data_IF_736283840941
#
_entry.id   IF_736283840941
#
_cell.length_a   1.000
_cell.length_b   1.000
_cell.length_c   1.000
_cell.angle_alpha   90.00
_cell.angle_beta   90.00
_cell.angle_gamma   90.00
#
_symmetry.space_group_name_H-M   'P 1'
#
loop_
_entity.id
_entity.type
_entity.pdbx_description
1 polymer ?
#
# COMPACT_ATOMS: atom_id res chain seq x y z
N UNK A 1 -5.76 -2.96 9.17
CA UNK A 1 -6.69 -3.97 9.01
C UNK A 1 -6.75 -5.15 8.61
N UNK A 2 -5.92 -5.77 7.72
CA UNK A 2 -5.54 -7.32 7.54
C UNK A 2 -5.65 -8.38 9.00
N UNK A 3 -4.96 -7.79 10.11
CA UNK A 3 -4.66 -8.44 11.42
C UNK A 3 -5.95 -8.33 12.20
N UNK A 4 -6.76 -7.96 11.92
CA UNK A 4 -8.26 -8.22 12.94
C UNK A 4 -9.51 -7.99 12.20
N UNK A 5 -8.75 -8.85 10.83
CA UNK A 5 -9.83 -9.34 9.72
C UNK A 5 -9.85 -10.53 9.59
N UNK A 6 -8.60 -11.66 10.11
CA UNK A 6 -8.47 -13.09 9.89
C UNK A 6 -7.40 -12.44 8.84
N UNK A 7 -6.47 -12.29 8.46
CA UNK A 7 -5.52 -12.67 7.87
C UNK A 7 -4.43 -13.72 8.05
N UNK A 8 -4.15 -14.66 6.94
CA UNK A 8 -3.32 -15.19 7.29
C UNK A 8 -2.09 -15.15 7.74
N UNK A 9 -1.52 -14.06 7.12
CA UNK A 9 -0.17 -13.57 7.40
C UNK A 9 -0.41 -12.47 7.29
N UNK A 10 0.23 -11.60 8.09
CA UNK A 10 0.29 -10.05 7.74
C UNK A 10 1.89 -9.46 8.16
N UNK A 11 2.50 -8.80 7.49
CA UNK A 11 3.88 -8.39 7.31
C UNK A 11 3.88 -7.02 7.21
N UNK A 12 4.45 -5.64 7.83
CA UNK A 12 4.57 -4.39 8.29
C UNK A 12 5.64 -4.13 8.12
N UNK A 13 6.00 -3.21 6.49
CA UNK A 13 7.21 -2.87 6.28
C UNK A 13 7.43 -0.95 6.55
N UNK A 14 8.63 -0.73 6.88
CA UNK A 14 9.49 0.36 6.19
C UNK A 14 10.95 -0.01 6.39
N UNK A 15 11.31 1.25 6.32
CA UNK A 15 12.89 1.63 6.17
C UNK A 15 13.44 0.75 7.43
N UNK A 16 14.78 0.37 7.07
CA UNK A 16 15.07 -0.58 8.05
C UNK A 16 15.68 0.56 8.95
N UNK A 17 15.35 1.02 10.10
CA UNK A 17 15.71 2.34 10.93
C UNK A 17 15.25 1.90 12.24
N UNK A 18 15.53 1.63 13.23
CA UNK A 18 15.21 0.27 14.63
C UNK A 18 14.31 1.25 15.42
N UNK A 19 14.31 2.75 14.73
CA UNK A 19 13.38 3.49 16.31
C UNK A 19 12.05 3.54 15.61
N UNK A 20 11.78 3.45 14.23
CA UNK A 20 10.77 3.26 13.16
C UNK A 20 10.00 2.10 13.36
N UNK A 21 10.83 0.88 13.39
CA UNK A 21 10.40 -0.56 13.27
C UNK A 21 10.00 -1.11 15.39
N UNK A 22 10.77 -0.54 16.09
CA UNK A 22 10.41 -0.55 17.66
C UNK A 22 9.56 -0.08 17.95
N UNK A 23 8.51 1.08 17.05
CA UNK A 23 7.23 2.24 16.88
C UNK A 23 6.58 0.92 16.18
N UNK A 24 6.64 0.50 14.96
CA UNK A 24 5.38 -0.41 14.57
C UNK A 24 5.41 -1.69 15.26
N UNK A 25 6.36 -2.37 15.83
CA UNK A 25 6.01 -3.45 17.18
C UNK A 25 5.58 -3.47 17.91
N UNK A 26 5.48 -2.08 18.43
CA UNK A 26 4.72 -1.70 20.04
C UNK A 26 3.04 -1.57 19.11
N UNK A 27 2.91 -0.63 18.12
CA UNK A 27 1.82 -0.04 17.21
C UNK A 27 0.83 -1.85 17.18
N UNK A 28 1.61 -2.43 16.42
CA UNK A 28 1.02 -3.48 15.69
C UNK A 28 0.77 -4.56 17.28
N UNK A 29 1.49 -4.88 18.45
CA UNK A 29 1.44 -5.45 19.61
C UNK A 29 0.09 -4.72 20.77
N UNK A 30 -0.33 -3.44 20.34
CA UNK A 30 -1.23 -2.62 21.20
C UNK A 30 -2.49 -2.98 20.17
N UNK A 31 -2.66 -3.20 18.78
CA UNK A 31 -3.54 -3.11 18.20
C UNK A 31 -3.90 -4.27 17.67
N UNK A 32 -3.37 -5.36 17.29
CA UNK A 32 -3.57 -6.46 16.72
C UNK A 32 -3.94 -6.89 17.94
N UNK A 33 -5.76 -7.64 18.16
CA UNK A 33 -5.95 -7.81 19.65
C UNK A 33 -7.21 -9.02 19.25
N UNK A 34 -7.81 -9.99 19.49
CA UNK A 34 -8.65 -10.57 19.49
C UNK A 34 -9.84 -9.76 19.87
N UNK A 35 -10.24 -9.05 21.18
CA UNK A 35 -10.52 -7.93 21.69
C UNK A 35 -10.90 -6.51 20.87
N UNK A 36 -10.57 -6.64 19.46
CA UNK A 36 -10.25 -5.58 19.04
C UNK A 36 -11.01 -5.55 17.45
N UNK A 37 -11.26 -7.43 17.24
CA UNK A 37 -11.56 -7.73 15.81
C UNK A 37 -12.93 -7.66 15.91
N UNK A 38 -13.61 -7.17 14.54
CA UNK A 38 -14.96 -7.26 14.42
C UNK A 38 -15.29 -8.32 14.47
N UNK A 39 -17.38 -8.31 15.09
CA UNK A 39 -17.81 -9.57 14.64
C UNK A 39 -17.91 -10.63 13.81
N UNK A 40 -17.62 -11.60 13.57
CA UNK A 40 -17.10 -12.83 12.94
C UNK A 40 -15.65 -12.69 12.15
N UNK A 41 -14.96 -11.72 12.57
CA UNK A 41 -13.67 -12.00 12.03
C UNK A 41 -12.74 -12.61 13.61
N UNK A 42 -12.25 -13.34 13.28
CA UNK A 42 -10.51 -13.89 14.10
C UNK A 42 -9.28 -12.96 14.01
N UNK A 43 -8.95 -12.26 15.25
CA UNK A 43 -7.68 -11.72 14.90
C UNK A 43 -6.66 -12.83 14.19
N UNK A 44 -5.67 -12.17 13.10
CA UNK A 44 -4.16 -12.90 12.72
C UNK A 44 -3.91 -12.81 13.81
N UNK A 45 -2.86 -14.34 14.20
CA UNK A 45 -2.50 -14.87 15.58
C UNK A 45 -1.07 -13.64 15.51
N UNK A 46 -0.42 -13.39 16.31
CA UNK A 46 0.80 -12.77 16.71
C UNK A 46 1.97 -13.50 15.73
N UNK A 47 2.22 -14.52 15.98
CA UNK A 47 3.28 -15.28 15.38
C UNK A 47 3.03 -15.34 13.26
N UNK A 48 1.92 -14.74 13.33
CA UNK A 48 1.81 -14.71 11.50
C UNK A 48 1.35 -13.37 11.43
N UNK A 49 1.90 -12.56 12.57
CA UNK A 49 2.15 -10.58 12.02
C UNK A 49 3.62 -10.67 12.27
N UNK A 50 4.55 -9.98 11.19
CA UNK A 50 6.04 -9.20 11.60
C UNK A 50 6.22 -8.53 11.06
N UNK A 51 6.97 -7.60 11.42
CA UNK A 51 7.47 -6.23 11.41
C UNK A 51 8.84 -6.62 10.80
N UNK A 52 9.29 -5.92 9.93
CA UNK A 52 10.30 -6.39 8.57
C UNK A 52 10.99 -4.86 7.91
N UNK A 53 12.36 -4.56 7.79
CA UNK A 53 13.11 -3.61 7.13
C UNK A 53 13.58 -3.63 5.70
N UNK A 54 12.37 -3.19 5.17
CA UNK A 54 12.29 -2.93 3.52
C UNK A 54 12.70 -1.43 2.90
N UNK A 55 13.41 -1.55 2.32
CA UNK A 55 13.84 -0.42 1.62
C UNK A 55 13.05 -0.09 0.18
N UNK A 56 12.58 0.46 -0.79
CA UNK A 56 11.72 -0.07 -1.64
C UNK A 56 12.83 0.27 -2.93
N UNK A 57 12.23 -1.47 -3.72
CA UNK A 57 13.44 -1.18 -4.95
C UNK A 57 14.91 -2.04 -4.42
N UNK A 58 15.13 -2.32 -2.97
CA UNK A 58 16.53 -3.11 -2.68
C UNK A 58 15.27 -4.80 -2.29
N UNK A 59 15.96 -5.69 -2.95
CA UNK A 59 15.58 -7.00 -2.65
C UNK A 59 16.49 -8.04 -2.62
N UNK A 60 17.86 -8.13 -2.01
CA UNK A 60 18.93 -8.67 -1.53
C UNK A 60 18.64 -9.51 -0.22
N UNK A 61 17.61 -9.16 0.49
CA UNK A 61 17.97 -9.49 2.12
C UNK A 61 16.79 -10.51 2.03
N UNK A 62 17.10 -11.45 3.22
CA UNK A 62 16.46 -12.54 3.59
C UNK A 62 15.28 -12.18 3.21
N UNK A 63 14.47 -11.36 3.45
CA UNK A 63 12.82 -11.46 3.86
C UNK A 63 12.03 -11.02 2.35
N UNK A 64 13.30 -10.11 2.05
CA UNK A 64 12.83 -9.60 0.38
C UNK A 64 12.52 -10.97 -0.73
N UNK A 65 14.01 -11.72 -0.57
CA UNK A 65 14.01 -12.90 -1.47
C UNK A 65 12.76 -13.74 -1.09
N UNK A 66 12.53 -14.25 0.05
CA UNK A 66 11.62 -15.51 0.52
C UNK A 66 10.56 -14.85 0.58
N UNK A 67 10.28 -13.51 0.01
CA UNK A 67 8.57 -12.85 0.48
C UNK A 67 7.99 -12.86 -1.07
N UNK A 68 9.00 -12.79 -2.29
CA UNK A 68 8.66 -12.67 -3.75
C UNK A 68 7.42 -13.08 -4.07
N UNK A 69 6.54 -12.45 -4.93
CA UNK A 69 5.09 -12.89 -5.18
C UNK A 69 4.17 -13.73 -4.02
N UNK A 70 4.78 -13.58 -2.99
CA UNK A 70 3.78 -14.17 -1.77
C UNK A 70 2.62 -13.61 -1.38
N UNK A 71 2.11 -12.19 -1.64
CA UNK A 71 1.19 -11.45 -0.90
C UNK A 71 -0.05 -11.23 -1.60
N UNK A 72 -1.24 -11.80 -1.84
CA UNK A 72 -2.28 -11.82 -2.71
C UNK A 72 -3.12 -10.16 -2.24
N UNK A 73 -2.61 -9.59 -0.92
CA UNK A 73 -2.91 -8.03 -1.32
C UNK A 73 -1.99 -7.45 -0.57
N UNK A 74 -1.05 -6.34 -1.43
CA UNK A 74 -0.17 -4.95 -0.96
C UNK A 74 -1.13 -3.74 -0.60
N UNK A 75 -0.22 -3.25 0.34
CA UNK A 75 -0.95 -2.02 1.11
C UNK A 75 -0.07 -0.90 1.04
N UNK A 76 0.03 0.45 0.22
CA UNK A 76 1.00 1.34 -0.09
C UNK A 76 0.08 2.68 0.53
N UNK A 77 0.30 3.18 1.88
CA UNK A 77 -0.22 4.18 2.29
C UNK A 77 0.38 5.88 2.50
N UNK A 78 -0.05 6.56 1.70
CA UNK A 78 0.74 7.88 2.18
C UNK A 78 2.22 7.73 1.38
N UNK A 79 2.27 7.13 0.17
CA UNK A 79 4.08 6.66 -0.45
C UNK A 79 4.12 7.58 -1.37
N UNK A 80 3.17 8.19 -2.38
CA UNK A 80 2.98 8.85 -3.13
C UNK A 80 3.64 10.65 -3.27
N UNK A 81 4.06 10.78 -2.17
CA UNK A 81 5.17 12.58 -1.97
C UNK A 81 6.32 12.20 -2.67
N UNK A 82 7.22 11.54 -2.83
CA UNK A 82 8.71 11.22 -3.27
C UNK A 82 8.28 10.82 -4.52
N UNK A 83 8.07 11.72 -5.39
CA UNK A 83 8.35 11.26 -7.30
C UNK A 83 9.45 10.38 -7.64
N UNK A 84 10.95 11.20 -6.83
CA UNK A 84 12.13 10.03 -7.13
C UNK A 84 12.32 8.13 -6.97
N UNK A 85 11.26 8.36 -6.19
CA UNK A 85 11.00 7.41 -5.28
C UNK A 85 10.07 5.97 -5.99
N UNK A 86 8.99 6.77 -6.94
CA UNK A 86 7.86 5.88 -7.51
C UNK A 86 8.69 4.73 -8.50
N UNK A 87 9.53 4.86 -9.31
CA UNK A 87 10.02 3.37 -9.29
C UNK A 87 9.99 2.05 -8.70
N UNK A 88 10.97 2.74 -7.51
CA UNK A 88 11.36 1.71 -6.54
C UNK A 88 10.02 1.13 -6.16
N UNK A 89 9.18 2.06 -5.71
CA UNK A 89 7.78 1.62 -5.18
C UNK A 89 6.79 0.69 -5.98
N UNK A 90 6.97 0.77 -6.80
CA UNK A 90 6.74 -0.03 -8.70
C UNK A 90 6.92 -1.16 -8.55
N UNK A 91 8.41 -1.60 -8.40
CA UNK A 91 9.15 -2.29 -8.76
C UNK A 91 9.00 -3.25 -7.14
N UNK A 92 8.54 -2.59 -6.01
CA UNK A 92 8.44 -3.25 -4.93
C UNK A 92 6.95 -4.20 -4.67
N UNK A 93 6.16 -2.99 -5.32
CA UNK A 93 4.86 -3.67 -5.66
C UNK A 93 4.88 -5.01 -6.81
N UNK A 94 5.55 -4.92 -7.44
CA UNK A 94 5.48 -5.71 -8.02
C UNK A 94 6.39 -7.58 -7.76
N UNK A 95 7.52 -6.88 -7.08
CA UNK A 95 8.08 -7.98 -6.20
C UNK A 95 7.11 -8.88 -5.48
N UNK A 96 6.42 -8.25 -4.51
CA UNK A 96 5.63 -8.76 -3.61
C UNK A 96 4.52 -9.20 -3.58
N UNK A 97 3.85 -8.49 -4.77
CA UNK A 97 2.05 -8.70 -5.41
C UNK A 97 2.47 -10.40 -5.83
N UNK A 98 1.21 -11.19 -5.41
CA UNK A 98 1.34 -12.39 -5.85
C UNK A 98 0.70 -12.82 -7.37
N UNK A 99 1.06 -13.50 -8.28
CA UNK A 99 1.05 -13.68 -9.71
C UNK A 99 -0.08 -14.19 -10.08
N UNK A 100 -1.61 -13.82 -9.29
CA UNK A 100 -2.68 -14.31 -9.85
C UNK A 100 -3.41 -13.36 -10.23
N UNK A 101 -5.06 -13.53 -10.54
CA UNK A 101 -5.72 -13.02 -11.33
C UNK A 101 -6.45 -12.10 -9.95
N UNK A 102 -6.42 -12.92 -8.93
CA UNK A 102 -7.15 -11.75 -7.45
C UNK A 102 -6.30 -11.18 -6.82
N UNK A 103 -4.92 -11.14 -7.05
CA UNK A 103 -4.27 -10.52 -6.41
C UNK A 103 -4.24 -8.90 -6.52
N UNK A 104 -4.17 -7.89 -5.42
CA UNK A 104 -4.15 -6.77 -6.00
C UNK A 104 -3.06 -5.84 -4.97
N UNK A 105 -3.09 -4.95 -5.45
CA UNK A 105 -2.18 -3.57 -4.63
C UNK A 105 -3.45 -2.07 -4.65
N UNK A 106 -2.95 -1.98 -3.76
CA UNK A 106 -4.23 -0.97 -2.84
C UNK A 106 -3.14 0.18 -2.38
N UNK A 107 -3.31 1.30 -3.40
CA UNK A 107 -2.38 2.39 -2.85
C UNK A 107 -3.32 4.00 -2.67
N UNK A 108 -3.31 4.62 -1.29
CA UNK A 108 -3.93 5.06 -0.69
C UNK A 108 -3.08 6.55 -0.51
N UNK A 109 -3.23 7.76 -1.13
CA UNK A 109 -2.36 9.11 -0.82
C UNK A 109 -3.33 10.50 -0.21
N UNK A 110 -2.83 10.85 0.43
CA UNK A 110 -3.35 11.94 0.37
C UNK A 110 -3.00 13.34 -0.19
N UNK A 111 -3.19 14.62 -0.46
CA UNK A 111 -2.93 15.69 -1.43
C UNK A 111 -2.12 16.58 -0.69
N UNK A 112 -1.28 16.20 0.61
CA UNK A 112 -0.47 17.82 1.24
C UNK A 112 0.39 18.09 0.86
N UNK A 113 1.03 16.87 -0.39
CA UNK A 113 2.32 17.47 -0.88
C UNK A 113 2.09 18.17 -2.39
N UNK A 114 0.91 18.01 -2.36
CA UNK A 114 0.02 18.64 -4.01
C UNK A 114 0.43 17.62 -5.00
N UNK A 115 -0.30 17.56 -6.11
CA UNK A 115 -0.92 16.73 -7.12
C UNK A 115 -0.03 16.80 -7.97
N UNK A 116 0.68 17.19 -8.68
CA UNK A 116 2.07 17.50 -9.00
C UNK A 116 3.05 16.09 -8.95
N UNK A 117 3.22 15.59 -7.76
CA UNK A 117 4.27 15.43 -6.94
C UNK A 117 3.71 13.72 -7.27
N UNK A 118 2.68 13.29 -7.35
CA UNK A 118 1.81 12.00 -7.89
C UNK A 118 2.11 11.66 -9.14
N UNK A 119 1.89 12.58 -10.65
CA UNK A 119 1.63 12.11 -11.62
C UNK A 119 2.52 11.22 -11.96
N UNK A 120 3.83 10.81 -11.54
CA UNK A 120 4.54 9.65 -11.87
C UNK A 120 4.11 8.72 -11.19
N UNK A 121 3.15 8.10 -11.05
CA UNK A 121 1.84 7.21 -10.27
C UNK A 121 1.35 6.76 -11.56
N UNK A 122 1.55 6.57 -12.97
CA UNK A 122 0.94 6.77 -14.10
C UNK A 122 0.78 5.50 -14.71
N UNK A 123 0.26 5.22 -15.39
CA UNK A 123 0.02 3.55 -16.10
C UNK A 123 1.06 3.28 -16.79
N UNK A 124 1.57 4.30 -17.73
CA UNK A 124 2.61 3.93 -18.78
C UNK A 124 4.12 3.31 -17.72
N UNK A 125 4.25 3.78 -16.79
CA UNK A 125 5.07 3.53 -15.79
C UNK A 125 5.29 2.24 -14.67
N UNK A 126 3.25 2.05 -14.59
CA UNK A 126 3.43 1.02 -14.03
C UNK A 126 2.72 -0.50 -15.28
N UNK A 127 3.14 -0.37 -16.48
CA UNK A 127 3.05 -1.00 -17.51
C UNK A 127 4.61 -1.66 -17.59
N UNK A 128 5.63 -0.93 -17.46
CA UNK A 128 7.19 -1.39 -16.85
C UNK A 128 7.36 -2.36 -15.90
N UNK A 129 6.87 -2.63 -15.35
CA UNK A 129 6.55 -3.55 -13.67
C UNK A 129 5.66 -4.37 -14.12
N UNK A 130 4.96 -4.90 -15.19
CA UNK A 130 3.87 -5.53 -15.19
C UNK A 130 2.77 -5.59 -14.59
N UNK A 131 1.96 -4.24 -14.04
CA UNK A 131 1.05 -3.71 -13.33
C UNK A 131 0.26 -3.04 -14.39
N UNK A 132 -1.21 -3.12 -14.07
CA UNK A 132 -1.96 -2.11 -14.41
C UNK A 132 -2.84 -1.87 -13.20
N UNK A 133 -3.29 -0.34 -13.64
CA UNK A 133 -4.56 0.17 -12.59
C UNK A 133 -5.62 -0.38 -13.42
N UNK A 134 -6.37 -1.15 -12.51
CA UNK A 134 -7.85 -1.66 -12.27
C UNK A 134 -8.83 -0.47 -12.17
N UNK A 135 -8.59 0.53 -11.19
CA UNK A 135 -9.59 1.70 -10.90
C UNK A 135 -8.44 2.65 -10.31
N UNK A 136 -8.67 4.17 -10.44
CA UNK A 136 -8.40 5.04 -9.84
C UNK A 136 -9.88 6.04 -9.36
N UNK A 137 -9.64 6.47 -8.05
CA UNK A 137 -10.57 7.53 -8.24
C UNK A 137 -10.04 8.80 -7.01
N UNK A 138 -10.76 9.63 -6.46
CA UNK A 138 -10.22 10.54 -4.59
C UNK A 138 -11.73 10.22 -4.00
N UNK A 139 -11.83 9.86 -3.03
CA UNK A 139 -12.78 9.62 -1.58
C UNK A 139 -11.95 10.18 -0.87
N UNK A 140 -13.36 11.45 -0.28
CA UNK A 140 -13.45 11.91 0.94
C UNK A 140 -13.38 11.22 2.32
N UNK A 141 -13.42 12.22 3.44
CA UNK A 141 -13.70 11.72 5.07
C UNK A 141 -15.24 11.36 4.63
N UNK A 142 -16.19 11.98 4.29
CA UNK A 142 -17.31 11.20 4.69
C UNK A 142 -18.20 10.49 2.81
N UNK A 143 -17.03 9.49 2.82
CA UNK A 143 -17.45 8.99 1.59
C UNK A 143 -17.78 9.10 0.59
N UNK A 144 -17.59 10.41 -0.11
CA UNK A 144 -17.72 11.09 -1.14
C UNK A 144 -16.55 10.76 -2.50
N UNK A 145 -16.85 10.06 -3.63
CA UNK A 145 -16.11 9.56 -4.47
C UNK A 145 -16.35 10.88 -5.55
N UNK A 146 -15.17 11.01 -6.19
CA UNK A 146 -14.89 11.73 -7.68
C UNK A 146 -13.77 11.14 -8.78
N UNK A 147 -13.94 11.75 -9.67
CA UNK A 147 -13.07 10.58 -10.98
C UNK A 147 -11.27 11.63 -10.52
N UNK A 148 -10.42 10.60 -10.37
CA UNK A 148 -8.97 10.91 -10.22
C UNK A 148 -8.76 12.29 -11.35
N UNK A 149 -8.32 13.31 -10.76
CA UNK A 149 -7.96 14.52 -12.37
C UNK A 149 -6.40 14.86 -11.30
N UNK A 150 -5.57 14.78 -11.98
CA UNK A 150 -4.18 15.47 -11.72
C UNK A 150 -4.31 17.12 -11.77
N UNK A 151 -4.85 17.70 -12.36
CA UNK A 151 -4.56 18.95 -12.51
C UNK A 151 -5.71 19.49 -11.79
N UNK A 152 -6.53 19.19 -11.22
CA UNK A 152 -7.52 19.55 -10.01
C UNK A 152 -6.65 20.58 -9.04
N UNK A 153 -7.29 22.00 -9.66
CA UNK A 153 -6.95 23.24 -8.49
C UNK A 153 -8.41 22.56 -7.23
N UNK A 154 -7.94 22.59 -6.34
CA UNK A 154 -8.56 22.33 -5.01
C UNK A 154 -7.70 23.38 -4.10
N UNK A 155 -8.40 24.29 -3.55
CA UNK A 155 -7.93 25.23 -2.21
C UNK A 155 -7.74 24.38 -0.90
N UNK A 156 -6.17 24.74 -0.37
CA UNK A 156 -5.57 23.70 0.39
C UNK A 156 -6.70 23.42 1.34
N UNK A 157 -7.58 24.09 2.10
CA UNK A 157 -8.24 23.13 3.23
C UNK A 157 -9.23 22.17 2.18
N UNK A 158 -9.86 22.25 1.25
CA UNK A 158 -10.60 21.38 0.59
C UNK A 158 -10.10 20.51 0.12
N UNK A 159 -8.24 20.33 -0.58
CA UNK A 159 -7.52 19.27 -0.76
C UNK A 159 -7.19 17.94 0.59
N UNK A 160 -7.59 18.97 1.46
CA UNK A 160 -6.80 18.12 2.77
C UNK A 160 -7.82 17.31 2.70
N UNK A 161 -8.72 17.09 2.32
CA UNK A 161 -10.19 16.21 2.72
C UNK A 161 -10.56 14.86 1.95
N UNK A 162 -9.52 15.25 0.56
CA UNK A 162 -9.31 13.96 -0.18
C UNK A 162 -8.39 13.03 -0.27
N UNK A 163 -8.32 11.95 -0.63
CA UNK A 163 -7.58 11.24 -0.77
C UNK A 163 -7.77 9.99 -2.57
N UNK A 164 -6.75 10.05 -3.28
CA UNK A 164 -6.55 9.31 -4.00
C UNK A 164 -6.66 7.66 -3.91
N UNK A 165 -7.12 6.99 -4.31
CA UNK A 165 -7.22 5.51 -4.31
C UNK A 165 -7.34 4.89 -5.14
N UNK A 166 -6.35 3.84 -5.37
CA UNK A 166 -6.17 3.04 -6.75
C UNK A 166 -5.93 1.77 -6.19
N UNK A 167 -6.61 0.73 -7.41
CA UNK A 167 -6.21 -0.81 -7.21
C UNK A 167 -5.68 -1.18 -8.40
N UNK A 168 -4.31 -1.94 -8.12
CA UNK A 168 -3.40 -2.33 -8.98
C UNK A 168 -3.53 -3.79 -9.45
N UNK A 169 -3.32 -4.28 -10.84
CA UNK A 169 -3.56 -6.12 -10.54
C UNK A 169 -1.98 -6.19 -11.64
N UNK A 170 -1.92 -7.42 -11.85
CA UNK A 170 -0.98 -7.68 -12.85
C UNK A 170 -1.72 -7.31 -14.56
N UNK A 171 -1.31 -7.01 -15.04
CA UNK A 171 -1.71 -7.45 -16.83
C UNK A 171 -1.67 -8.68 -17.22
N UNK A 172 -2.90 -8.76 -17.91
CA UNK A 172 -3.78 -10.04 -17.82
C UNK A 172 -2.99 -10.44 -19.48
N UNK A 173 -1.93 -11.77 -19.00
CA UNK A 173 -1.55 -12.37 -20.19
C UNK A 173 -2.18 -12.80 -21.02
N UNK A 174 -2.95 -12.64 -22.42
CA UNK A 174 -3.74 -13.75 -22.91
C UNK A 174 -3.02 -15.01 -23.53
#
# INVERSE_FOLDING_TARGET
MGGLLGAKRVVVTDYAAEPVLKTFRTNVARNIQPSLSSAGAEATPSSAVSIQGHSWGEFDDTFSTSAAHSFDRVIAAGCLWMPWQHQNLHRSIAHFLKQTPEARCWVVAGFHTGRTKMSGFDAAALHKVGLEVERIWERDCNSEERPWNTEREDDVTVRKRWLVVASLKWISTS
#
